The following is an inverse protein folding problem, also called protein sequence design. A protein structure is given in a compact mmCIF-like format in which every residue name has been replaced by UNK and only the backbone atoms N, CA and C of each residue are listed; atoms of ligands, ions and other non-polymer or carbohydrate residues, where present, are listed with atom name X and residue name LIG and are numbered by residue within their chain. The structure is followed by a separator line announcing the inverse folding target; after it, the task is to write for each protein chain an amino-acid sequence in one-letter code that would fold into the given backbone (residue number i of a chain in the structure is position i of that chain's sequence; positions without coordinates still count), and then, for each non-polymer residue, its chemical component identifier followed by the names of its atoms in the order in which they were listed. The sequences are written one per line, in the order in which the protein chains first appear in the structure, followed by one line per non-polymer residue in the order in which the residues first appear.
data_IF_377571983660
#
_entry.id   IF_377571983660
#
_cell.length_a   1.000
_cell.length_b   1.000
_cell.length_c   1.000
_cell.angle_alpha   90.00
_cell.angle_beta   90.00
_cell.angle_gamma   90.00
#
_symmetry.space_group_name_H-M   'P 1'
#
loop_
_entity.id
_entity.type
_entity.pdbx_description
1 polymer ?
#
# COMPACT_ATOMS: atom_id res chain seq x y z
N UNK A 1 3.68 -10.08 -3.66
CA UNK A 1 3.82 -11.40 -3.09
C UNK A 1 3.79 -11.72 -1.52
N UNK A 2 5.10 -10.71 -0.79
CA UNK A 2 4.91 -10.31 0.93
C UNK A 2 3.70 -10.13 1.07
N UNK A 3 2.85 -9.61 0.59
CA UNK A 3 1.54 -8.83 0.64
C UNK A 3 0.75 -9.50 0.87
N UNK A 4 0.56 -10.47 -0.38
CA UNK A 4 -0.37 -11.63 -0.55
C UNK A 4 0.16 -13.02 0.52
N UNK A 5 0.90 -12.92 0.70
CA UNK A 5 1.33 -13.93 1.87
C UNK A 5 0.43 -13.63 3.43
N UNK A 6 1.24 -12.34 3.61
CA UNK A 6 1.01 -11.92 5.31
C UNK A 6 -1.00 -11.40 5.04
N UNK A 7 -1.42 -11.35 4.24
CA UNK A 7 -2.75 -11.32 3.94
C UNK A 7 -3.79 -12.78 4.57
N UNK A 8 -2.66 -13.83 3.65
CA UNK A 8 -3.51 -15.01 4.23
C UNK A 8 -2.84 -15.85 5.06
N UNK A 9 -1.84 -15.70 5.77
CA UNK A 9 -1.07 -16.57 6.43
C UNK A 9 -2.11 -15.73 8.22
N UNK A 10 -2.61 -14.92 8.48
CA UNK A 10 -2.85 -13.71 9.23
C UNK A 10 -3.52 -14.67 10.46
N UNK A 11 -3.95 -16.23 11.03
CA UNK A 11 -5.16 -15.86 12.23
C UNK A 11 -4.41 -17.88 12.52
N UNK A 12 -3.53 -18.11 11.87
CA UNK A 12 -2.72 -19.38 11.97
C UNK A 12 -2.38 -20.22 13.24
N UNK A 13 -1.59 -19.30 13.66
CA UNK A 13 -1.07 -19.53 15.35
C UNK A 13 -0.11 -18.08 15.82
N UNK A 14 0.95 -18.50 16.64
CA UNK A 14 1.57 -17.43 17.24
C UNK A 14 2.41 -16.95 16.23
N UNK A 15 3.15 -18.24 15.53
CA UNK A 15 4.28 -17.97 14.58
C UNK A 15 3.87 -17.23 13.69
N UNK A 16 2.42 -17.26 12.87
CA UNK A 16 1.83 -16.65 12.04
C UNK A 16 1.58 -15.34 12.26
N UNK A 17 1.09 -14.99 13.24
CA UNK A 17 0.82 -13.49 13.64
C UNK A 17 2.20 -12.88 13.91
N UNK A 18 3.50 -13.55 14.37
CA UNK A 18 4.13 -12.52 14.15
C UNK A 18 4.69 -12.45 13.13
N UNK A 19 5.12 -13.47 12.07
CA UNK A 19 5.59 -13.53 10.79
C UNK A 19 4.82 -12.08 9.91
N UNK A 20 3.51 -12.15 10.00
CA UNK A 20 2.00 -11.91 9.56
C UNK A 20 2.64 -9.81 10.04
N UNK A 21 3.08 -9.65 11.19
CA UNK A 21 3.85 -8.34 11.75
C UNK A 21 4.89 -7.79 11.39
N UNK A 22 6.17 -8.79 10.87
CA UNK A 22 6.87 -8.24 10.40
C UNK A 22 6.56 -7.78 9.07
N UNK A 23 5.63 -8.35 8.34
CA UNK A 23 5.63 -8.27 6.85
C UNK A 23 4.91 -6.58 6.82
N UNK A 24 3.76 -6.78 7.87
CA UNK A 24 2.97 -5.43 8.25
C UNK A 24 3.53 -4.22 8.61
N UNK A 25 4.70 -4.23 9.54
CA UNK A 25 5.14 -3.15 9.96
C UNK A 25 6.43 -2.25 8.80
N UNK A 26 6.58 -2.59 7.61
CA UNK A 26 6.52 -2.06 6.36
C UNK A 26 6.31 -2.15 5.67
N UNK A 27 5.21 -3.14 5.00
CA UNK A 27 5.41 -3.11 3.67
C UNK A 27 4.26 -1.80 3.33
N UNK A 28 3.55 -1.46 3.75
CA UNK A 28 2.79 -0.19 3.38
C UNK A 28 3.58 1.04 3.42
N UNK A 29 4.88 1.76 4.38
CA UNK A 29 5.56 2.64 4.14
C UNK A 29 6.45 2.22 3.19
N UNK A 30 6.75 0.81 2.72
CA UNK A 30 7.34 0.45 1.52
C UNK A 30 7.02 1.11 0.34
N UNK A 31 5.72 1.03 0.08
CA UNK A 31 4.96 1.80 -1.02
C UNK A 31 4.88 3.02 -0.90
N UNK A 32 5.02 3.76 -0.05
CA UNK A 32 4.89 5.31 0.12
C UNK A 32 6.25 6.07 -0.13
N UNK A 33 7.16 5.30 0.40
CA UNK A 33 8.76 5.91 -0.13
C UNK A 33 8.74 5.51 -1.51
N UNK A 34 8.89 4.23 -1.72
CA UNK A 34 8.88 3.56 -3.39
C UNK A 34 8.55 4.71 -4.36
N UNK A 35 7.46 5.09 -4.37
CA UNK A 35 5.99 6.31 -4.75
C UNK A 35 6.66 7.31 -4.65
N UNK A 36 7.39 7.70 -3.63
CA UNK A 36 7.63 9.29 -3.49
C UNK A 36 9.44 9.18 -4.24
N UNK A 37 9.83 8.58 -4.19
CA UNK A 37 11.57 8.11 -4.58
C UNK A 37 11.10 8.18 -6.07
N UNK A 38 10.46 7.79 -6.70
CA UNK A 38 10.31 7.49 -8.13
C UNK A 38 9.10 8.54 -8.33
N UNK A 39 9.01 9.51 -7.97
CA UNK A 39 8.17 10.91 -8.43
C UNK A 39 8.96 12.19 -9.04
N UNK A 40 8.60 12.48 -9.69
CA UNK A 40 9.01 14.29 -9.82
C UNK A 40 8.11 15.05 -9.07
N UNK A 41 9.00 16.33 -8.68
CA UNK A 41 7.84 16.79 -8.12
C UNK A 41 7.22 18.11 -9.27
N UNK A 42 6.37 18.88 -8.72
CA UNK A 42 5.87 20.00 -9.23
C UNK A 42 6.92 21.60 -9.33
N UNK A 43 7.21 22.26 -10.11
CA UNK A 43 7.58 23.54 -10.09
C UNK A 43 6.95 24.74 -10.01
N UNK A 44 5.73 24.34 -10.15
CA UNK A 44 4.89 25.20 -9.94
C UNK A 44 3.31 24.81 -9.74
N UNK A 45 2.33 26.11 -9.68
CA UNK A 45 0.81 25.37 -9.21
C UNK A 45 0.46 24.32 -10.43
N UNK A 46 0.52 25.19 -11.63
CA UNK A 46 -0.24 24.36 -13.05
C UNK A 46 0.23 23.13 -13.04
N UNK A 47 1.57 22.94 -12.94
CA UNK A 47 2.09 21.38 -12.69
C UNK A 47 1.35 20.51 -11.73
N UNK A 48 1.21 20.89 -10.74
CA UNK A 48 0.81 20.21 -10.04
C UNK A 48 -0.48 20.00 -9.99
N UNK A 49 -1.61 20.86 -10.51
CA UNK A 49 -2.83 20.57 -11.17
C UNK A 49 -3.04 19.38 -12.41
N UNK A 50 -2.10 19.79 -13.15
CA UNK A 50 -1.78 18.93 -14.23
C UNK A 50 -1.33 17.53 -13.51
N UNK A 51 -0.51 17.26 -12.51
CA UNK A 51 -0.17 15.91 -11.89
C UNK A 51 -1.47 15.71 -11.09
N UNK A 52 -2.40 16.39 -10.54
CA UNK A 52 -3.08 15.86 -9.58
C UNK A 52 -4.07 15.14 -10.65
N UNK A 53 -5.07 15.77 -11.85
CA UNK A 53 -5.65 15.21 -13.01
C UNK A 53 -5.07 13.90 -13.31
N UNK A 54 -3.92 13.40 -14.04
CA UNK A 54 -3.34 12.08 -13.86
C UNK A 54 -2.82 11.42 -13.24
N UNK A 55 -2.68 11.82 -11.90
CA UNK A 55 -2.87 10.93 -10.54
C UNK A 55 -3.97 10.74 -10.38
N UNK A 56 -5.06 11.07 -10.02
CA UNK A 56 -6.45 10.93 -10.31
C UNK A 56 -7.16 9.94 -10.89
N UNK A 57 -6.88 9.69 -12.43
CA UNK A 57 -6.95 9.16 -13.52
C UNK A 57 -6.20 7.50 -13.20
N UNK A 58 -4.78 7.66 -12.95
CA UNK A 58 -4.06 6.53 -12.13
C UNK A 58 -4.71 6.08 -11.13
N UNK A 59 -4.62 6.59 -9.92
CA UNK A 59 -4.91 6.13 -9.01
C UNK A 59 -6.70 6.21 -8.24
N UNK A 60 -6.89 7.00 -8.61
CA UNK A 60 -8.53 7.27 -7.73
C UNK A 60 -9.88 6.43 -8.42
N UNK A 61 -9.40 6.30 -9.69
CA UNK A 61 -10.74 5.92 -11.00
C UNK A 61 -10.65 4.34 -10.62
N UNK A 62 -9.24 3.71 -10.74
CA UNK A 62 -9.33 2.57 -10.00
C UNK A 62 -9.52 2.10 -8.58
N UNK A 63 -9.50 3.07 -8.10
CA UNK A 63 -9.79 2.27 -6.68
C UNK A 63 -11.44 2.78 -6.51
N UNK A 64 -12.16 3.35 -7.35
CA UNK A 64 -13.50 3.67 -7.02
C UNK A 64 -13.55 2.58 -7.88
N UNK A 65 -13.41 2.01 -8.94
CA UNK A 65 -13.82 0.79 -10.12
C UNK A 65 -13.77 -0.20 -9.31
N UNK A 66 -12.72 -0.62 -8.75
CA UNK A 66 -12.58 -2.32 -8.14
C UNK A 66 -13.33 -2.39 -6.54
N UNK A 67 -13.14 -1.23 -5.57
CA UNK A 67 -13.75 -1.00 -5.03
C UNK A 67 -15.48 -1.00 -4.91
N UNK A 68 -16.00 -0.31 -5.82
CA UNK A 68 -17.51 -1.19 -6.45
C UNK A 68 -17.50 -2.02 -7.01
N UNK A 69 -16.84 -3.23 -6.94
CA UNK A 69 -17.11 -4.12 -7.32
C UNK A 69 -17.08 -5.57 -6.43
N UNK A 70 -16.77 -5.57 -5.10
CA UNK A 70 -17.09 -5.92 -3.87
C UNK A 70 -18.74 -5.68 -2.90
N UNK A 71 -19.18 -4.54 -3.55
CA UNK A 71 -20.36 -4.26 -2.97
C UNK A 71 -21.50 -5.32 -4.49
N UNK A 72 -21.40 -4.84 -5.66
CA UNK A 72 -21.97 -5.57 -6.29
C UNK A 72 -21.60 -7.37 -6.58
N UNK A 73 -20.75 -7.52 -5.68
CA UNK A 73 -20.66 -9.33 -5.90
C UNK A 73 -22.07 -10.03 -4.67
N UNK A 74 -21.34 -8.76 -3.51
CA UNK A 74 -22.47 -8.91 -2.61
C UNK A 74 -24.14 -9.22 -2.35
N UNK A 75 -24.20 -8.07 -3.63
CA UNK A 75 -25.47 -8.31 -3.52
C UNK A 75 -26.12 -9.55 -4.96
N UNK A 76 -24.67 -9.48 -5.63
CA UNK A 76 -25.06 -10.86 -6.50
C UNK A 76 -25.32 -12.45 -5.69
N UNK A 77 -24.73 -12.31 -4.36
CA UNK A 77 -25.08 -12.99 -3.65
C UNK A 77 -26.04 -13.38 -2.67
N UNK A 78 -27.05 -12.22 -2.81
CA UNK A 78 -28.44 -12.34 -2.11
C UNK A 78 -28.14 -11.53 -1.04
N UNK A 79 -27.02 -10.84 -0.72
CA UNK A 79 -27.19 -9.64 0.57
C UNK A 79 -28.31 -8.41 -0.04
N UNK A 80 -28.96 -8.59 0.73
CA UNK A 80 -29.78 -7.04 1.11
C UNK A 80 -29.58 -5.81 0.08
N UNK A 81 -29.50 -5.71 -0.96
CA UNK A 81 -29.65 -4.56 -1.47
C UNK A 81 -29.73 -3.05 -0.78
N UNK A 82 -30.98 -2.74 0.25
CA UNK A 82 -30.85 -1.55 0.78
C UNK A 82 -29.76 -2.12 1.67
N UNK A 83 -29.34 -2.71 2.51
CA UNK A 83 -28.01 -2.22 3.53
C UNK A 83 -26.58 -2.21 2.72
N UNK A 84 -26.90 -2.60 1.88
CA UNK A 84 -25.37 -2.41 0.77
C UNK A 84 -25.45 -0.84 0.26
N UNK A 85 -26.56 -0.67 -0.71
CA UNK A 85 -26.70 0.86 -1.19
C UNK A 85 -27.49 1.85 -0.40
N UNK A 86 -28.18 1.38 0.45
CA UNK A 86 -29.05 2.47 1.29
C UNK A 86 -27.76 3.68 1.93
N UNK A 87 -27.93 4.51 2.27
CA UNK A 87 -27.49 5.82 2.93
C UNK A 87 -26.71 5.97 3.45
N UNK A 88 -25.32 5.02 3.54
CA UNK A 88 -24.02 4.79 4.39
C UNK A 88 -23.48 3.91 3.65
N UNK A 89 -23.99 2.61 3.44
CA UNK A 89 -22.78 1.59 2.46
C UNK A 89 -22.08 1.50 1.63
N UNK A 90 -22.53 2.04 0.61
CA UNK A 90 -21.55 2.58 -0.50
C UNK A 90 -21.00 3.72 -0.51
N UNK A 91 -21.86 4.79 -0.28
CA UNK A 91 -21.12 6.36 0.05
C UNK A 91 -20.25 6.26 1.14
N UNK A 92 -20.69 5.93 2.23
CA UNK A 92 -19.62 6.48 3.22
C UNK A 92 -18.29 5.41 2.95
N UNK A 93 -18.33 4.20 2.65
CA UNK A 93 -17.08 3.19 1.99
C UNK A 93 -16.05 4.16 1.09
N UNK A 94 -16.45 4.84 -0.14
CA UNK A 94 -16.32 5.51 -0.80
C UNK A 94 -15.67 7.04 -0.42
N UNK A 95 -16.33 7.40 0.41
CA UNK A 95 -15.81 8.83 1.36
C UNK A 95 -14.64 8.91 2.67
N UNK A 96 -14.88 7.39 3.23
CA UNK A 96 -13.65 7.02 3.79
C UNK A 96 -12.91 6.19 3.48
N UNK A 97 -13.03 5.53 2.77
CA UNK A 97 -11.93 4.76 1.91
C UNK A 97 -11.45 3.76 2.93
N UNK A 98 -12.17 3.48 3.94
CA UNK A 98 -11.65 2.86 5.29
C UNK A 98 -10.89 1.32 4.79
N UNK A 99 -9.88 1.03 5.00
CA UNK A 99 -9.32 -0.70 4.97
C UNK A 99 -9.53 -1.36 5.96
N UNK A 100 -10.44 -1.29 6.67
CA UNK A 100 -11.01 -2.05 8.22
C UNK A 100 -12.10 -2.30 8.24
N UNK A 101 -12.80 -2.63 8.57
CA UNK A 101 -14.30 -2.18 9.65
C UNK A 101 -13.90 -1.37 10.32
N UNK A 102 -14.90 -0.39 10.56
CA UNK A 102 -14.91 0.52 11.96
C UNK A 102 -16.65 1.38 11.72
N UNK A 103 -16.39 1.95 12.86
CA UNK A 103 -17.56 3.09 13.57
C UNK A 103 -17.33 4.37 12.92
N UNK A 104 -18.06 4.93 12.46
CA UNK A 104 -17.48 6.25 12.47
C UNK A 104 -19.18 7.17 12.72
N UNK A 105 -19.23 7.76 14.36
CA UNK A 105 -20.37 8.59 14.90
C UNK A 105 -21.09 7.54 14.74
N UNK A 106 -21.39 6.07 15.71
CA UNK A 106 -22.31 5.08 15.51
C UNK A 106 -22.73 4.49 14.39
N UNK A 107 -22.33 5.32 13.06
CA UNK A 107 -22.86 4.50 11.36
C UNK A 107 -21.10 3.25 11.34
N UNK A 108 -21.97 2.04 10.99
CA UNK A 108 -21.07 0.79 10.77
C UNK A 108 -20.17 1.18 9.22
N UNK A 109 -18.91 1.29 9.18
CA UNK A 109 -17.98 1.85 7.81
C UNK A 109 -18.05 0.43 7.34
N UNK A 110 -18.06 -0.13 6.35
CA UNK A 110 -17.72 -0.96 5.73
C UNK A 110 -16.32 -1.12 4.84
N UNK A 111 -15.62 -1.73 4.84
CA UNK A 111 -14.14 -1.31 4.15
C UNK A 111 -14.12 -1.41 2.76
N UNK A 112 -13.39 -0.19 2.08
CA UNK A 112 -13.48 -0.19 0.89
C UNK A 112 -12.20 -1.26 0.28
N UNK A 113 -11.72 -1.80 1.43
CA UNK A 113 -10.80 -3.19 0.93
C UNK A 113 -9.29 -3.00 0.97
N UNK A 114 -8.28 -3.37 -0.11
CA UNK A 114 -6.87 -2.88 -0.15
C UNK A 114 -7.07 -1.63 -1.18
N UNK A 115 -8.11 -0.89 -1.65
CA UNK A 115 -8.25 0.28 -2.60
C UNK A 115 -7.99 1.32 -1.83
N UNK A 116 -8.05 1.13 -0.38
CA UNK A 116 -8.13 2.21 0.31
C UNK A 116 -6.43 2.88 0.37
N UNK A 117 -5.42 2.00 -0.36
CA UNK A 117 -4.12 2.15 -0.41
C UNK A 117 -3.58 3.32 -1.62
N UNK A 118 -4.81 3.26 -2.28
CA UNK A 118 -4.75 4.14 -3.63
C UNK A 118 -5.37 5.56 -3.37
N UNK A 119 -6.57 5.36 -2.48
CA UNK A 119 -7.25 6.61 -1.87
C UNK A 119 -5.59 7.21 -1.65
N UNK A 120 -5.28 7.04 -0.39
CA UNK A 120 -4.42 7.49 0.99
C UNK A 120 -2.75 7.70 -0.08
N UNK A 121 -2.68 6.79 -0.99
CA UNK A 121 -1.50 7.25 -1.73
C UNK A 121 -1.53 8.21 -3.14
N UNK A 122 -2.87 8.36 -3.55
CA UNK A 122 -3.38 9.35 -4.52
C UNK A 122 -3.26 11.21 -3.05
N UNK A 123 -3.90 11.11 -2.41
CA UNK A 123 -3.76 12.31 -1.16
C UNK A 123 -2.82 12.67 -0.85
N UNK A 124 -2.11 11.83 -0.83
CA UNK A 124 -0.58 11.93 0.36
C UNK A 124 0.36 12.37 -0.71
N UNK A 125 0.80 11.59 -1.90
CA UNK A 125 1.31 12.64 -2.59
C UNK A 125 1.12 13.71 -3.43
N UNK A 126 -0.03 14.29 -3.40
CA UNK A 126 -0.52 16.12 -3.72
C UNK A 126 -0.29 16.06 -2.22
N UNK A 127 -0.06 16.08 -1.34
CA UNK A 127 -0.27 16.98 -0.25
C UNK A 127 1.44 17.43 -0.29
N UNK A 128 2.64 15.74 0.24
CA UNK A 128 3.28 16.29 -0.05
C UNK A 128 4.27 17.08 -1.34
N UNK A 129 3.35 17.10 -2.55
CA UNK A 129 3.93 17.76 -3.42
C UNK A 129 3.98 19.48 -3.46
N UNK A 130 2.66 19.51 -2.79
CA UNK A 130 2.15 20.99 -2.30
C UNK A 130 2.76 21.03 -1.18
N UNK A 131 3.46 20.83 -0.32
CA UNK A 131 4.28 21.16 1.47
C UNK A 131 5.83 21.16 0.13
N UNK A 132 6.46 20.32 -0.36
CA UNK A 132 7.66 20.81 -1.34
C UNK A 132 7.81 21.81 -2.24
N UNK A 133 6.49 22.25 -2.81
CA UNK A 133 6.42 23.44 -3.39
C UNK A 133 6.27 24.78 -2.58
N UNK A 134 5.47 24.54 -1.09
CA UNK A 134 5.74 26.06 -0.71
C UNK A 134 6.62 25.99 0.29
N UNK A 135 7.48 24.31 0.55
CA UNK A 135 8.51 25.61 1.79
C UNK A 135 10.07 25.76 1.14
N UNK A 136 10.42 26.83 1.24
CA UNK A 136 11.30 27.30 0.82
C UNK A 136 12.90 26.90 1.10
N UNK A 137 12.57 25.97 2.35
CA UNK A 137 13.95 24.83 2.64
C UNK A 137 13.99 23.66 2.96
N UNK A 138 14.75 22.64 3.21
CA UNK A 138 14.86 21.27 3.35
C UNK A 138 14.32 21.48 5.13
N UNK A 139 15.04 22.38 5.67
CA UNK A 139 14.75 22.52 7.51
C UNK A 139 12.86 22.83 7.75
N UNK A 140 12.53 23.44 6.90
CA UNK A 140 11.09 24.05 6.82
C UNK A 140 10.06 23.07 6.70
N UNK A 141 10.38 22.08 5.35
CA UNK A 141 9.93 21.31 4.83
C UNK A 141 9.93 19.76 5.93
N UNK A 142 10.97 19.98 6.34
CA UNK A 142 11.36 18.35 7.90
C UNK A 142 10.14 18.49 8.71
N UNK A 143 10.18 20.09 9.73
CA UNK A 143 9.20 20.54 10.04
C UNK A 143 7.95 20.36 9.90
N UNK A 144 7.22 21.12 8.91
CA UNK A 144 5.93 20.34 8.25
C UNK A 144 5.35 19.33 8.28
N UNK A 145 6.84 18.01 8.12
CA UNK A 145 6.41 16.98 7.11
C UNK A 145 6.00 16.49 8.83
N UNK A 146 6.48 16.72 10.28
CA UNK A 146 6.70 16.35 11.61
C UNK A 146 5.12 16.86 12.03
N UNK A 147 5.02 18.11 11.90
CA UNK A 147 3.76 18.30 12.05
C UNK A 147 2.60 17.70 12.00
N UNK A 148 2.42 17.61 10.19
CA UNK A 148 1.46 16.60 10.38
C UNK A 148 1.39 15.53 10.36
N UNK A 149 2.32 14.51 10.99
CA UNK A 149 2.74 13.33 11.20
C UNK A 149 2.45 13.50 12.64
N UNK A 150 2.81 14.38 13.57
CA UNK A 150 1.91 14.24 14.99
C UNK A 150 0.30 14.37 14.59
N UNK A 151 0.21 15.37 14.12
CA UNK A 151 -1.40 15.76 13.78
C UNK A 151 -2.25 14.78 13.47
N UNK A 152 -1.68 13.84 12.26
CA UNK A 152 -2.12 13.21 11.71
C UNK A 152 -2.41 11.85 12.56
N UNK A 153 -1.61 11.57 13.13
CA UNK A 153 -1.70 10.15 14.41
C UNK A 153 -2.65 10.63 15.37
N UNK A 154 -2.42 12.04 15.92
CA UNK A 154 -3.18 12.38 17.16
C UNK A 154 -4.86 12.70 16.84
N UNK A 155 -5.40 13.05 15.07
CA UNK A 155 -6.66 12.58 14.77
C UNK A 155 -7.24 11.70 14.93
N UNK A 156 -6.36 10.65 14.41
CA UNK A 156 -6.52 8.99 13.89
C UNK A 156 -7.02 8.86 15.55
N UNK A 157 -6.84 9.18 16.65
CA UNK A 157 -6.79 8.63 17.85
C UNK A 157 -8.29 8.99 18.19
N UNK A 158 -8.79 10.10 17.73
CA UNK A 158 -9.97 10.67 18.19
C UNK A 158 -10.68 10.81 17.07
N UNK A 159 -11.00 10.79 15.62
CA UNK A 159 -11.65 10.32 14.44
C UNK A 159 -11.04 9.74 13.48
N UNK A 160 -11.74 9.20 12.25
CA UNK A 160 -11.52 8.76 11.29
C UNK A 160 -11.90 9.90 10.51
N UNK A 161 -10.74 10.53 9.63
CA UNK A 161 -11.26 11.84 8.49
C UNK A 161 -11.63 10.99 6.90
N UNK A 162 -12.04 11.34 6.54
CA UNK A 162 -12.38 10.95 4.87
C UNK A 162 -11.27 11.50 4.00
N UNK A 163 -11.41 10.23 3.41
CA UNK A 163 -10.53 9.73 2.02
C UNK A 163 -9.19 9.49 2.74
N UNK A 164 -9.27 9.17 4.07
CA UNK A 164 -8.14 8.51 4.88
C UNK A 164 -7.15 9.66 5.13
N UNK A 165 -7.70 10.82 5.21
CA UNK A 165 -6.50 12.33 5.36
C UNK A 165 -5.91 12.03 7.12
N UNK A 166 -6.69 11.58 7.54
CA UNK A 166 -5.80 11.27 9.23
C UNK A 166 -4.38 10.12 8.87
N UNK A 167 -4.40 8.87 7.98
CA UNK A 167 -3.31 8.33 7.67
C UNK A 167 -2.18 9.17 6.38
N UNK A 168 -2.96 10.42 5.78
CA UNK A 168 -2.31 11.01 4.81
C UNK A 168 -1.70 11.99 5.61
N UNK A 169 -2.21 12.85 6.67
CA UNK A 169 -0.95 13.32 7.53
C UNK A 169 -0.18 12.73 7.69
N UNK A 170 -0.56 11.85 8.68
CA UNK A 170 0.57 10.67 9.71
C UNK A 170 1.95 10.13 8.57
N UNK A 171 1.20 9.60 7.54
CA UNK A 171 2.42 9.03 6.84
C UNK A 171 3.69 10.13 6.09
N UNK A 172 3.10 11.15 6.19
CA UNK A 172 4.36 12.18 5.28
C UNK A 172 5.94 11.81 5.96
N UNK A 173 6.11 11.71 6.47
CA UNK A 173 7.63 11.13 6.87
C UNK A 173 8.17 10.15 6.41
N UNK A 174 7.19 8.98 5.67
CA UNK A 174 7.71 8.47 4.76
C UNK A 174 7.99 8.56 3.09
N UNK A 175 6.70 10.00 3.11
CA UNK A 175 7.23 10.31 1.12
C UNK A 175 8.88 11.12 1.65
N UNK A 176 8.76 11.86 2.48
CA UNK A 176 9.87 12.87 2.70
C UNK A 176 11.47 11.84 2.53
N UNK A 177 11.39 10.58 4.00
CA UNK A 177 12.41 9.67 3.36
C UNK A 177 12.04 9.67 2.02
N UNK A 178 11.55 8.52 1.35
CA UNK A 178 11.19 8.97 -0.10
C UNK A 178 11.86 9.67 -1.32
N UNK A 179 11.79 10.73 -1.07
CA UNK A 179 12.38 11.93 -1.26
C UNK A 179 13.39 12.39 -0.86
N UNK A 180 14.20 11.92 0.10
CA UNK A 180 15.55 12.05 0.72
C UNK A 180 16.45 11.02 -0.35
N UNK A 181 15.48 9.56 0.02
CA UNK A 181 16.61 8.47 -0.69
C UNK A 181 16.55 8.56 -2.27
N UNK A 182 15.82 9.20 -3.30
CA UNK A 182 15.75 9.43 -3.95
C UNK A 182 17.16 10.04 -4.79
N UNK A 183 18.00 10.83 -4.23
CA UNK A 183 19.19 11.73 -3.80
C UNK A 183 20.52 10.82 -3.63
N UNK A 184 20.08 9.46 -2.77
CA UNK A 184 20.75 8.98 -1.87
C UNK A 184 21.99 7.61 -3.05
N UNK A 185 22.58 7.57 -2.73
CA UNK A 185 23.02 6.25 -3.60
C UNK A 185 23.33 5.39 -2.79
N UNK A 186 22.23 4.11 -2.91
CA UNK A 186 22.27 3.18 -1.96
C UNK A 186 23.19 1.80 -2.06
N UNK A 187 23.86 2.29 -3.35
CA UNK A 187 24.71 0.96 -3.73
C UNK A 187 26.04 0.69 -3.68
N UNK A 188 26.25 1.75 -2.70
CA UNK A 188 27.75 1.55 -1.69
C UNK A 188 27.66 0.92 -0.25
N UNK A 189 28.03 -0.56 -0.31
CA UNK A 189 28.48 -0.91 0.89
C UNK A 189 27.24 -1.67 0.88
N UNK A 190 26.55 -2.30 -0.03
CA UNK A 190 25.55 -2.63 -0.02
C UNK A 190 25.22 -4.14 1.22
N UNK A 191 26.10 -4.92 0.98
CA UNK A 191 25.87 -6.27 2.15
C UNK A 191 26.12 -5.50 3.69
N UNK A 192 26.82 -4.83 4.04
CA UNK A 192 27.41 -4.08 5.34
C UNK A 192 26.23 -3.43 5.66
N UNK A 193 25.56 -2.66 4.92
CA UNK A 193 24.06 -2.05 5.19
C UNK A 193 23.62 -2.56 5.53
N UNK A 194 23.05 -3.79 4.78
CA UNK A 194 22.10 -4.73 4.77
C UNK A 194 21.71 -5.54 6.41
N UNK A 195 22.91 -6.23 6.64
CA UNK A 195 23.04 -6.69 7.94
C UNK A 195 22.81 -5.52 8.88
N UNK A 196 23.88 -4.58 8.91
CA UNK A 196 23.56 -3.30 9.89
C UNK A 196 21.79 -3.02 9.85
N UNK A 197 21.33 -2.89 8.83
CA UNK A 197 19.76 -2.33 8.87
C UNK A 197 18.69 -3.53 8.98
N UNK A 198 19.01 -4.55 9.16
CA UNK A 198 18.34 -5.92 9.34
C UNK A 198 18.30 -6.01 10.72
N UNK A 199 19.60 -5.81 11.02
CA UNK A 199 19.71 -6.14 12.90
C UNK A 199 18.88 -5.14 13.40
N UNK A 200 19.01 -3.49 13.08
CA UNK A 200 18.02 -2.68 13.92
C UNK A 200 16.78 -3.04 13.75
N UNK A 201 16.52 -3.53 12.46
CA UNK A 201 14.99 -3.62 11.87
C UNK A 201 14.48 -4.65 12.58
N UNK A 202 15.11 -5.72 13.17
CA UNK A 202 14.52 -6.72 13.64
C UNK A 202 14.82 -6.45 15.55
N UNK A 203 15.74 -5.93 15.92
CA UNK A 203 16.04 -5.98 17.14
C UNK A 203 15.01 -4.53 17.70
N UNK A 204 14.51 -3.86 16.67
CA UNK A 204 13.67 -2.43 16.98
C UNK A 204 12.13 -2.99 17.18
N UNK A 205 12.12 -3.83 16.30
CA UNK A 205 10.87 -4.89 16.22
C UNK A 205 10.36 -5.58 17.20
N UNK A 206 11.22 -6.03 17.82
CA UNK A 206 11.22 -7.20 18.70
C UNK A 206 11.09 -6.23 19.98
N UNK A 207 11.65 -5.14 20.33
CA UNK A 207 11.09 -4.40 20.91
C UNK A 207 9.54 -3.49 21.06
N UNK A 208 9.29 -3.26 19.64
CA UNK A 208 8.54 -2.96 20.11
C UNK A 208 6.70 -4.03 20.48
N UNK A 209 6.85 -5.23 19.32
CA UNK A 209 6.46 -6.61 20.21
C UNK A 209 6.56 -6.75 21.66
N UNK A 210 7.53 -6.44 22.44
CA UNK A 210 7.55 -6.71 23.92
C UNK A 210 6.89 -5.63 24.94
N UNK A 211 6.94 -4.36 24.07
CA UNK A 211 6.58 -3.15 24.94
C UNK A 211 5.26 -3.22 24.59
N UNK A 212 4.67 -3.29 23.16
CA UNK A 212 3.51 -3.49 23.02
C UNK A 212 2.40 -4.07 22.38
N UNK A 213 3.27 -5.42 22.28
CA UNK A 213 2.20 -6.62 21.86
C UNK A 213 1.57 -6.35 20.42
N UNK A 214 2.28 -5.67 19.42
CA UNK A 214 1.25 -4.72 18.33
C UNK A 214 2.71 -4.65 17.91
N UNK A 215 2.06 -4.21 16.06
CA UNK A 215 2.82 -3.60 15.11
C UNK A 215 2.04 -2.27 14.76
N UNK A 216 3.28 -1.59 13.69
CA UNK A 216 2.29 -0.39 12.90
C UNK A 216 1.66 -1.34 11.66
N UNK A 217 0.06 -0.92 11.92
CA UNK A 217 -0.92 -1.01 10.83
C UNK A 217 -1.76 0.02 10.58
N UNK A 218 -0.90 1.10 9.34
CA UNK A 218 -1.79 1.98 9.13
C UNK A 218 -3.31 2.31 8.48
N UNK A 219 -3.62 0.86 8.00
CA UNK A 219 -4.94 0.76 7.94
C UNK A 219 -6.04 0.92 9.24
N UNK A 220 -5.52 0.33 9.94
CA UNK A 220 -6.07 0.06 11.31
C UNK A 220 -5.96 1.49 12.15
N UNK A 221 -5.35 2.46 11.98
CA UNK A 221 -4.37 3.69 12.83
C UNK A 221 -3.96 3.15 13.93
N UNK A 222 -3.14 2.08 14.18
CA UNK A 222 -2.40 1.36 14.74
C UNK A 222 -0.84 1.77 14.72
N UNK A 223 -0.65 2.73 15.12
CA UNK A 223 0.86 3.72 15.90
C UNK A 223 1.50 3.43 16.55
N UNK A 224 1.93 2.23 16.98
CA UNK A 224 2.03 1.13 18.18
C UNK A 224 2.94 2.31 18.83
N UNK A 225 4.57 2.26 18.83
CA UNK A 225 5.34 3.08 19.83
C UNK A 225 5.50 4.37 18.55
N UNK A 226 4.71 5.15 17.97
CA UNK A 226 5.19 6.44 17.34
C UNK A 226 6.17 7.36 18.30
N UNK A 227 7.30 8.01 17.81
CA UNK A 227 8.01 7.43 16.12
C UNK A 227 8.71 6.26 16.04
N UNK A 228 9.13 5.33 17.19
CA UNK A 228 9.95 4.59 16.34
C UNK A 228 8.84 3.37 15.69
N UNK A 229 8.11 3.05 15.26
CA UNK A 229 7.20 2.38 14.32
C UNK A 229 7.27 2.75 13.11
N UNK A 230 7.49 3.84 12.74
CA UNK A 230 8.46 4.72 11.71
C UNK A 230 9.46 4.63 11.28
N UNK A 231 10.30 4.84 12.58
CA UNK A 231 11.83 4.42 12.59
C UNK A 231 11.89 2.74 12.20
N UNK A 232 11.07 1.78 12.78
CA UNK A 232 11.20 0.61 12.47
C UNK A 232 10.45 0.15 11.05
N UNK A 233 9.77 0.78 10.12
CA UNK A 233 9.47 0.40 8.94
C UNK A 233 9.96 1.19 7.82
N UNK A 234 10.49 1.88 8.37
CA UNK A 234 11.87 2.31 7.33
C UNK A 234 12.96 1.99 7.04
N UNK A 235 13.86 1.35 8.41
CA UNK A 235 14.39 0.01 8.31
C UNK A 235 13.97 -1.15 7.59
N UNK A 236 13.10 -1.68 7.71
CA UNK A 236 12.36 -2.55 7.31
C UNK A 236 12.67 -2.92 5.73
N UNK A 237 12.01 -1.17 5.10
CA UNK A 237 12.09 -0.56 3.91
C UNK A 237 13.67 -0.48 3.34
N UNK A 238 14.71 0.21 4.06
CA UNK A 238 16.13 -0.18 3.53
C UNK A 238 16.52 -1.59 3.18
N UNK A 239 16.14 -2.10 4.69
CA UNK A 239 16.62 -3.43 4.13
C UNK A 239 15.91 -4.48 2.70
N UNK A 240 14.41 -4.23 2.71
CA UNK A 240 14.18 -4.75 1.09
C UNK A 240 15.00 -4.13 -0.12
N UNK A 241 15.34 -2.54 0.18
CA UNK A 241 15.96 -2.28 -1.24
C UNK A 241 17.58 -2.77 -1.60
N UNK A 242 18.42 -3.04 -0.02
CA UNK A 242 19.24 -3.62 -0.36
C UNK A 242 18.93 -5.04 -0.67
N UNK A 243 18.05 -6.39 -0.31
CA UNK A 243 18.33 -7.23 -0.86
C UNK A 243 17.67 -7.27 -2.18
N UNK A 244 16.86 -5.84 -2.78
CA UNK A 244 16.53 -6.07 -4.27
C UNK A 244 17.45 -5.85 -5.07
N UNK A 245 18.75 -4.76 -4.55
CA UNK A 245 20.08 -4.46 -5.17
C UNK A 245 21.08 -6.14 -5.08
N UNK A 246 20.99 -6.85 -4.05
CA UNK A 246 21.62 -7.94 -4.15
C UNK A 246 21.23 -8.87 -5.28
N UNK A 247 19.97 -9.13 -5.29
CA UNK A 247 19.11 -9.67 -6.42
C UNK A 247 19.29 -9.53 -7.67
N UNK A 248 19.11 -7.99 -8.04
CA UNK A 248 19.54 -7.72 -9.41
C UNK A 248 20.86 -8.58 -10.14
N UNK A 249 21.85 -8.71 -9.48
CA UNK A 249 23.44 -9.17 -9.78
C UNK A 249 23.36 -10.58 -10.29
N UNK A 250 21.94 -11.38 -9.77
CA UNK A 250 21.27 -12.66 -10.01
C UNK A 250 20.41 -13.08 -11.01
N UNK A 251 20.27 -13.34 -12.67
CA UNK A 251 19.99 -13.00 -13.55
C UNK A 251 18.57 -14.10 -13.30
N UNK A 252 18.92 -15.27 -12.45
CA UNK A 252 17.80 -15.84 -12.46
C UNK A 252 16.74 -14.80 -11.98
N UNK A 253 16.53 -13.87 -11.09
CA UNK A 253 16.13 -13.55 -10.42
C UNK A 253 14.94 -12.38 -11.69
N UNK A 254 15.22 -12.32 -12.77
CA UNK A 254 14.87 -10.94 -13.46
C UNK A 254 12.84 -11.24 -14.00
N UNK A 255 12.65 -12.35 -13.74
CA UNK A 255 11.25 -12.62 -13.82
C UNK A 255 10.45 -11.87 -12.58
N UNK A 256 11.48 -11.31 -11.44
CA UNK A 256 11.01 -10.03 -10.36
C UNK A 256 10.45 -9.18 -10.93
N UNK A 257 11.52 -8.57 -12.03
CA UNK A 257 11.25 -7.26 -12.67
C UNK A 257 10.11 -6.98 -14.07
N UNK A 258 9.73 -8.34 -14.39
CA UNK A 258 8.36 -8.65 -15.17
C UNK A 258 7.29 -8.33 -13.99
N UNK A 259 7.58 -8.70 -12.93
CA UNK A 259 6.16 -8.58 -12.47
C UNK A 259 6.07 -7.60 -11.46
N UNK A 260 7.41 -6.85 -11.60
CA UNK A 260 7.37 -5.45 -10.45
C UNK A 260 6.65 -4.10 -11.65
N UNK A 261 7.02 -4.74 -13.04
CA UNK A 261 6.48 -3.30 -13.50
C UNK A 261 5.12 -3.95 -14.12
N UNK A 262 4.16 -5.41 -13.73
CA UNK A 262 2.72 -5.49 -14.18
C UNK A 262 2.36 -5.56 -12.52
N UNK A 263 2.71 -4.65 -11.67
CA UNK A 263 2.56 -4.98 -9.86
C UNK A 263 1.27 -4.40 -9.39
N UNK A 264 0.85 -3.24 -10.45
CA UNK A 264 -0.49 -2.32 -10.33
C UNK A 264 -1.90 -3.83 -10.70
N UNK A 265 -1.70 -4.37 -11.69
CA UNK A 265 -2.46 -5.88 -12.06
C UNK A 265 -2.36 -6.70 -10.97
N UNK A 266 -1.60 -7.46 -10.42
CA UNK A 266 -1.44 -8.02 -9.44
C UNK A 266 -1.74 -7.45 -8.79
N UNK A 267 -2.11 -6.56 -7.65
CA UNK A 267 -2.81 -5.78 -6.81
C UNK A 267 -4.25 -5.52 -7.18
N UNK A 268 -4.53 -5.36 -8.45
CA UNK A 268 -6.15 -5.28 -8.75
C UNK A 268 -6.44 -6.80 -8.64
N UNK A 269 -5.80 -8.17 -8.96
CA UNK A 269 -6.43 -9.65 -8.83
C UNK A 269 -6.37 -9.57 -7.18
N UNK A 270 -5.91 -9.01 -6.66
CA UNK A 270 -5.26 -9.66 -5.45
C UNK A 270 -6.76 -8.57 -4.27
N UNK A 271 -6.82 -7.53 -4.80
CA UNK A 271 -7.60 -6.72 -4.30
C UNK A 271 -9.35 -7.00 -4.27
N UNK A 272 -9.34 -8.51 -5.60
CA UNK A 272 -10.84 -9.09 -6.06
C UNK A 272 -10.38 -10.76 -5.07
N UNK A 273 -9.42 -10.82 -5.04
CA UNK A 273 -8.98 -12.25 -4.91
C UNK A 273 -10.63 -13.32 -3.95
N UNK A 274 -11.39 -12.48 -3.05
CA UNK A 274 -12.44 -12.75 -2.10
C UNK A 274 -13.33 -13.24 -3.37
N UNK A 275 -13.35 -13.14 -4.84
CA UNK A 275 -14.42 -13.47 -5.56
C UNK A 275 -13.77 -14.99 -5.55
N UNK A 276 -12.89 -15.46 -5.86
CA UNK A 276 -12.33 -16.74 -6.26
C UNK A 276 -11.59 -17.00 -4.90
N UNK A 277 -11.94 -16.80 -3.63
CA UNK A 277 -11.52 -17.19 -2.41
C UNK A 277 -12.22 -19.08 -2.24
N UNK A 278 -13.29 -19.82 -2.77
CA UNK A 278 -13.59 -20.59 -2.68
C UNK A 278 -12.07 -21.53 -3.55
N UNK A 279 -11.85 -20.65 -4.24
CA UNK A 279 -10.89 -21.73 -5.03
C UNK A 279 -9.69 -22.10 -5.39
N UNK A 280 -9.00 -21.09 -3.62
CA UNK A 280 -7.54 -21.14 -3.32
C UNK A 280 -7.88 -21.50 -1.71
N UNK A 281 -8.62 -21.17 -1.26
CA UNK A 281 -8.83 -21.48 0.22
C UNK A 281 -9.48 -22.81 0.40
N UNK A 282 -8.76 -24.04 0.08
CA UNK A 282 -8.91 -25.71 -0.14
C UNK A 282 -8.81 -26.37 0.91
N UNK A 283 -7.73 -26.00 2.20
CA UNK A 283 -7.40 -26.75 2.54
C UNK A 283 -7.23 -26.09 4.13
N UNK A 284 -7.02 -26.73 5.11
CA UNK A 284 -7.11 -26.31 6.21
C UNK A 284 -5.60 -25.53 7.01
N UNK A 285 -4.45 -25.75 5.26
CA UNK A 285 -3.24 -25.70 5.59
C UNK A 285 -2.56 -24.26 5.01
N UNK A 286 -2.75 -22.90 6.30
CA UNK A 286 -2.93 -21.61 5.76
C UNK A 286 -1.15 -21.65 4.56
N UNK A 287 -0.89 -22.41 4.37
CA UNK A 287 0.68 -21.96 3.83
C UNK A 287 0.62 -22.53 2.22
N UNK A 288 -0.23 -23.62 2.18
CA UNK A 288 -0.95 -24.01 0.85
C UNK A 288 -1.75 -23.41 0.67
N UNK A 289 -2.56 -23.14 1.04
CA UNK A 289 -4.10 -21.74 0.45
C UNK A 289 -3.16 -20.02 0.03
N UNK A 290 -2.19 -19.86 0.96
CA UNK A 290 -1.30 -18.91 0.71
C UNK A 290 -0.71 -18.99 -0.85
N UNK A 291 -0.16 -20.73 -1.55
CA UNK A 291 0.60 -20.67 -2.64
C UNK A 291 -0.73 -20.67 -3.52
N UNK A 292 -1.42 -21.23 -3.23
CA UNK A 292 -2.96 -21.20 -4.43
C UNK A 292 -2.96 -20.13 -4.62
N UNK A 293 -3.20 -18.81 -3.66
CA UNK A 293 -3.48 -17.67 -3.98
C UNK A 293 -2.57 -16.57 -4.76
N UNK A 294 -1.17 -17.04 -3.82
CA UNK A 294 -0.30 -16.43 -5.00
C UNK A 294 -0.46 -17.14 -6.58
N UNK A 295 -0.34 -18.40 -6.38
CA UNK A 295 -0.31 -18.83 -8.15
C UNK A 295 -1.65 -18.28 -9.05
N UNK A 296 -2.58 -17.86 -8.27
CA UNK A 296 -4.04 -17.69 -9.01
C UNK A 296 -3.64 -16.19 -9.37
N UNK A 297 -3.64 -15.49 -8.17
CA UNK A 297 -3.27 -13.29 -8.31
C UNK A 297 -2.33 -13.24 -9.33
N UNK A 298 -0.93 -14.42 -9.41
CA UNK A 298 -0.51 -13.97 -10.73
C UNK A 298 -0.49 -14.56 -11.76
N UNK A 299 -1.26 -15.75 -11.85
CA UNK A 299 -1.70 -16.20 -13.21
C UNK A 299 -2.46 -15.77 -13.61
N UNK A 300 -3.36 -15.28 -13.21
CA UNK A 300 -4.83 -14.17 -13.78
C UNK A 300 -4.23 -12.91 -14.44
N UNK A 301 -3.04 -12.17 -13.53
CA UNK A 301 -2.52 -11.00 -14.14
C UNK A 301 -1.52 -11.32 -14.89
N UNK A 302 -1.21 -12.52 -15.37
CA UNK A 302 -0.23 -13.02 -16.79
C UNK A 302 -1.02 -12.89 -17.70
N UNK A 303 -2.01 -13.76 -17.58
CA UNK A 303 -2.94 -14.01 -18.92
C UNK A 303 -3.95 -12.80 -18.77
N UNK A 304 -4.33 -11.46 -18.13
CA UNK A 304 -4.42 -10.36 -18.78
C UNK A 304 -3.50 -9.69 -19.13
N UNK A 305 -2.43 -9.36 -19.07
CA UNK A 305 -1.09 -8.92 -19.58
C UNK A 305 -0.97 -9.28 -21.16
N UNK A 306 -0.88 -10.76 -21.13
CA UNK A 306 -0.91 -11.45 -22.39
C UNK A 306 -2.18 -11.22 -23.51
N UNK A 307 -3.31 -11.12 -23.07
CA UNK A 307 -4.37 -10.76 -23.59
C UNK A 307 -4.25 -9.09 -23.90
N UNK A 308 -4.19 -8.16 -22.68
CA UNK A 308 -3.66 -6.76 -23.49
C UNK A 308 -2.87 -6.44 -24.52
N UNK A 309 -1.77 -7.43 -24.44
CA UNK A 309 -0.45 -7.01 -25.65
C UNK A 309 -0.82 -7.42 -27.14
N UNK A 310 -2.01 -9.08 -27.12
CA UNK A 310 -2.43 -9.33 -27.88
C UNK A 310 -3.50 -8.70 -28.77
N UNK A 311 -4.24 -7.75 -27.79
CA UNK A 311 -5.27 -6.53 -28.59
C UNK A 311 -4.47 -5.58 -28.60
N UNK A 312 -3.55 -4.70 -28.03
CA UNK A 312 -3.11 -4.08 -28.78
C UNK A 312 -2.28 -4.04 -30.11
N UNK A 313 -1.19 -4.75 -30.06
CA UNK A 313 -0.92 -6.01 -31.40
C UNK A 313 -1.74 -6.15 -33.07
N UNK A 314 -2.74 -6.35 -32.27
CA UNK A 314 -3.70 -6.24 -33.56
C UNK A 314 -4.72 -5.09 -34.08
N UNK A 315 -4.70 -4.02 -32.89
CA UNK A 315 -4.96 -2.81 -33.34
C UNK A 315 -3.82 -2.21 -33.96
N UNK A 316 -2.56 -2.16 -33.94
CA UNK A 316 -1.81 -1.73 -33.95
C UNK A 316 -1.32 -2.08 -35.73
N UNK A 317 -1.87 -3.38 -35.66
CA UNK A 317 -1.33 -3.74 -37.46
C UNK A 317 -2.75 -3.33 -38.06
N UNK A 318 -4.13 -3.14 -37.66
CA UNK A 318 -5.00 -2.93 -38.37
C UNK A 318 -4.84 -1.12 -39.02
N UNK A 319 -4.18 -0.44 -37.74
CA UNK A 319 -3.54 1.29 -37.98
C UNK A 319 -2.92 1.04 -39.35
N UNK A 320 -2.01 -0.16 -39.35
CA UNK A 320 -0.79 0.35 -40.76
C UNK A 320 -1.23 -0.63 -41.80
N UNK A 321 -2.89 -0.77 -41.99
CA UNK A 321 -3.53 -1.21 -43.40
C UNK A 321 -4.17 0.13 -43.54
#
# INVERSE_FOLDING_TARGET
MLVIFAHTIGNGGRFEAVLRGVIFSFHMPLFFILSCMTSRFSTDGNELVGKMEKTFKRLLIPAILIGSIRPLYEIAIGKDFRTILMLGGLVNRLVYASGVLTNIQNTEVEPLGMCWFLVALFCSKLLFDYLQLKCTSERKLFIVVLICSLGGVLISFLQWLPLNFDIVLAIQPFLYAGYKLKKFDITNHTVRNLLFVTAAFLLLLAIEFFVCNNYLELAARRYSLWPLSFVIAFCGTLAVLYVSQILQYARIFNWLNYLGKNSFIIFTFHALDYIWKPIWQVTENNYLNCLFRMILDIGFSLILCLILCLILHFRNKMQEK
#
